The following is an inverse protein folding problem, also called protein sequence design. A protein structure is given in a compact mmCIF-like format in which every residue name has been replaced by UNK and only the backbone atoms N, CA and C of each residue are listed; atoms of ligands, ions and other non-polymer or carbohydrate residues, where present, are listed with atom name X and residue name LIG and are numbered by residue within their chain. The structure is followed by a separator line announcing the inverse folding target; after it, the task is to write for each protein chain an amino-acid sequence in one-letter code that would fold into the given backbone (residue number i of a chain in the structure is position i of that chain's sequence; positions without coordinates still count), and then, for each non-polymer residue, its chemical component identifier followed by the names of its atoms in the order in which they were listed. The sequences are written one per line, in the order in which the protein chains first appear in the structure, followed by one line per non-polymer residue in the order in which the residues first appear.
data_IF_983943107584
#
_entry.id   IF_983943107584
#
_cell.length_a   1.000
_cell.length_b   1.000
_cell.length_c   1.000
_cell.angle_alpha   90.00
_cell.angle_beta   90.00
_cell.angle_gamma   90.00
#
_symmetry.space_group_name_H-M   'P 1'
#
loop_
_entity.id
_entity.type
_entity.pdbx_description
1 polymer ?
#
# COMPACT_ATOMS: atom_id res chain seq x y z
N UNK A 1 59.84 9.62 -16.01
CA UNK A 1 58.74 11.04 -16.64
C UNK A 1 57.64 11.09 -15.86
N UNK A 2 57.62 12.07 -14.93
CA UNK A 2 56.32 12.30 -13.84
C UNK A 2 55.58 12.96 -15.04
N UNK A 3 54.12 12.33 -14.55
CA UNK A 3 52.78 13.38 -15.48
C UNK A 3 52.03 13.77 -14.15
N UNK A 4 52.46 15.44 -14.15
CA UNK A 4 51.73 16.14 -13.13
C UNK A 4 50.08 16.01 -13.94
N UNK A 5 48.90 15.77 -13.36
CA UNK A 5 47.82 16.40 -13.86
C UNK A 5 46.96 17.51 -13.01
N UNK A 6 46.42 18.26 -14.21
CA UNK A 6 46.15 19.74 -13.79
C UNK A 6 44.64 19.25 -13.20
N UNK A 7 44.61 19.86 -11.77
CA UNK A 7 43.09 20.40 -11.68
C UNK A 7 41.90 21.59 -12.36
N UNK A 8 41.77 21.47 -13.07
CA UNK A 8 40.35 22.49 -13.69
C UNK A 8 39.34 23.03 -12.83
N UNK A 9 39.36 24.09 -11.95
CA UNK A 9 38.53 24.75 -11.30
C UNK A 9 36.75 25.19 -11.80
N UNK A 10 35.53 24.79 -11.19
CA UNK A 10 34.33 25.09 -11.80
C UNK A 10 33.97 26.32 -12.25
N UNK A 11 32.74 26.44 -13.28
CA UNK A 11 32.44 27.44 -13.77
C UNK A 11 30.95 27.15 -13.33
N UNK A 12 30.32 28.12 -12.88
CA UNK A 12 28.90 28.01 -12.11
C UNK A 12 28.00 27.48 -13.17
N UNK A 13 26.84 26.35 -12.84
CA UNK A 13 25.91 26.10 -13.50
C UNK A 13 24.69 26.74 -13.32
N UNK A 14 23.79 26.51 -14.50
CA UNK A 14 22.40 27.43 -14.29
C UNK A 14 21.30 26.92 -14.07
N UNK A 15 20.31 27.86 -12.91
CA UNK A 15 19.93 27.56 -12.23
C UNK A 15 18.20 26.95 -12.71
N UNK A 16 18.35 26.17 -13.86
CA UNK A 16 16.83 25.59 -14.33
C UNK A 16 16.72 24.11 -14.79
N UNK A 17 17.63 23.65 -14.46
CA UNK A 17 17.92 22.36 -14.76
C UNK A 17 17.50 21.52 -13.64
N UNK A 18 16.68 20.80 -12.75
CA UNK A 18 16.71 20.04 -11.82
C UNK A 18 17.51 18.74 -11.87
N UNK A 19 18.88 18.98 -11.69
CA UNK A 19 19.77 18.24 -12.08
C UNK A 19 20.46 16.88 -11.15
N UNK A 20 19.42 15.36 -11.16
CA UNK A 20 20.31 14.47 -11.39
C UNK A 20 20.29 13.60 -12.86
N UNK A 21 20.97 13.49 -12.85
CA UNK A 21 21.52 12.39 -14.25
C UNK A 21 20.77 10.76 -14.09
N UNK A 22 19.26 10.76 -14.09
CA UNK A 22 19.00 9.80 -14.12
C UNK A 22 18.05 10.32 -15.56
N UNK A 23 18.58 9.10 -16.67
CA UNK A 23 18.43 9.21 -17.78
C UNK A 23 17.50 8.42 -18.19
N UNK A 24 15.71 9.33 -17.73
CA UNK A 24 14.65 8.66 -18.20
C UNK A 24 14.08 8.99 -19.13
N UNK A 25 13.48 8.11 -20.14
CA UNK A 25 12.71 8.27 -21.06
C UNK A 25 11.80 9.44 -21.46
N UNK A 26 11.97 10.26 -22.24
CA UNK A 26 10.87 11.42 -22.59
C UNK A 26 9.36 10.43 -23.35
N UNK A 27 8.44 10.85 -22.45
CA UNK A 27 6.65 9.96 -22.88
C UNK A 27 5.75 10.11 -21.57
N UNK A 28 4.92 9.83 -21.75
CA UNK A 28 4.23 9.68 -20.48
C UNK A 28 4.74 8.42 -19.23
N UNK A 29 4.99 9.14 -18.32
CA UNK A 29 6.17 8.74 -17.61
C UNK A 29 5.53 7.56 -16.13
N UNK A 30 5.37 6.71 -17.05
CA UNK A 30 4.85 5.30 -16.44
C UNK A 30 5.71 4.13 -16.77
N UNK A 31 6.50 3.65 -15.49
CA UNK A 31 7.94 2.95 -15.44
C UNK A 31 6.89 1.66 -14.91
N UNK A 32 6.84 0.42 -16.24
CA UNK A 32 6.43 -0.99 -15.67
C UNK A 32 7.32 -1.69 -15.08
N UNK A 33 7.59 -1.54 -13.43
CA UNK A 33 8.61 -2.56 -12.78
C UNK A 33 8.07 -4.01 -12.30
N UNK A 34 7.07 -4.24 -13.48
CA UNK A 34 6.87 -5.83 -13.29
C UNK A 34 7.70 -6.69 -13.31
N UNK A 35 8.25 -8.04 -12.43
CA UNK A 35 9.30 -8.58 -12.51
C UNK A 35 9.08 -9.62 -13.70
N UNK A 36 8.34 -9.67 -14.10
CA UNK A 36 7.65 -10.93 -15.74
C UNK A 36 6.14 -11.39 -15.50
N UNK A 37 5.43 -12.13 -16.19
CA UNK A 37 4.46 -12.75 -16.02
C UNK A 37 4.08 -13.73 -14.95
N UNK A 38 4.73 -13.74 -13.86
CA UNK A 38 4.90 -14.04 -12.72
C UNK A 38 4.34 -13.08 -11.83
N UNK A 39 4.21 -11.71 -12.12
CA UNK A 39 3.22 -10.62 -11.47
C UNK A 39 2.06 -11.41 -11.44
N UNK A 40 1.60 -10.93 -9.81
CA UNK A 40 0.20 -11.11 -9.43
C UNK A 40 -1.47 -10.95 -10.92
N UNK A 41 -0.51 -9.73 -11.10
CA UNK A 41 -1.70 -9.08 -12.05
C UNK A 41 -1.64 -10.23 -13.22
N UNK A 42 -0.68 -10.72 -13.78
CA UNK A 42 -0.45 -11.34 -14.76
C UNK A 42 -1.42 -13.14 -14.87
N UNK A 43 -1.44 -13.30 -13.61
CA UNK A 43 -2.11 -14.11 -13.06
C UNK A 43 -3.10 -14.56 -12.60
N UNK A 44 -3.70 -13.80 -12.20
CA UNK A 44 -5.18 -12.95 -11.17
C UNK A 44 -5.70 -13.86 -11.74
N UNK A 45 -6.08 -14.92 -13.25
CA UNK A 45 -7.14 -15.87 -13.01
C UNK A 45 -6.90 -17.37 -12.69
N UNK A 46 -5.42 -16.86 -12.82
CA UNK A 46 -4.76 -18.55 -11.78
C UNK A 46 -5.46 -18.30 -10.25
N UNK A 47 -5.24 -17.27 -9.93
CA UNK A 47 -5.06 -16.95 -8.10
C UNK A 47 -6.52 -16.83 -7.81
N UNK A 48 -7.65 -16.69 -8.63
CA UNK A 48 -9.15 -16.73 -8.47
C UNK A 48 -9.75 -18.08 -9.30
N UNK A 49 -8.84 -19.21 -10.07
CA UNK A 49 -9.10 -20.18 -10.10
C UNK A 49 -8.59 -21.03 -8.46
N UNK A 50 -7.00 -20.96 -8.46
CA UNK A 50 -6.64 -21.32 -6.26
C UNK A 50 -7.85 -20.98 -5.31
N UNK A 51 -8.42 -20.03 -5.50
CA UNK A 51 -8.95 -19.74 -4.20
C UNK A 51 -9.79 -20.39 -4.09
N UNK A 52 -11.02 -20.32 -5.54
CA UNK A 52 -12.15 -21.38 -5.68
C UNK A 52 -11.82 -23.04 -5.60
N UNK A 53 -10.74 -22.94 -5.76
CA UNK A 53 -10.29 -24.61 -5.64
C UNK A 53 -9.90 -25.06 -4.15
N UNK A 54 -9.49 -23.94 -3.56
CA UNK A 54 -9.67 -24.63 -1.57
C UNK A 54 -10.71 -25.22 -1.35
N UNK A 55 -10.04 -26.29 -0.32
CA UNK A 55 -11.17 -27.03 0.59
C UNK A 55 -12.43 -26.27 1.18
N UNK A 56 -13.88 -26.84 1.29
CA UNK A 56 -14.59 -25.94 2.07
C UNK A 56 -14.66 -25.34 2.98
N UNK A 57 -14.72 -23.96 3.09
CA UNK A 57 -14.36 -23.15 4.79
C UNK A 57 -13.07 -22.41 4.25
N UNK A 58 -12.44 -22.97 3.65
CA UNK A 58 -11.05 -22.24 2.87
C UNK A 58 -11.23 -21.54 1.53
N UNK A 59 -12.24 -21.53 0.89
CA UNK A 59 -12.16 -20.63 -0.38
C UNK A 59 -11.87 -19.09 -0.22
N UNK A 60 -11.74 -18.55 -1.32
CA UNK A 60 -11.82 -16.57 -1.29
C UNK A 60 -11.65 -16.39 -2.81
N UNK A 61 -12.11 -15.47 -2.97
CA UNK A 61 -11.66 -14.60 -3.85
C UNK A 61 -10.53 -13.50 -3.91
N UNK A 62 -9.50 -13.14 -4.66
CA UNK A 62 -8.61 -12.03 -4.92
C UNK A 62 -9.23 -10.93 -4.47
N UNK A 63 -8.98 -9.91 -3.73
CA UNK A 63 -8.99 -8.61 -3.41
C UNK A 63 -8.95 -7.38 -4.73
N UNK A 64 -7.74 -8.00 -5.33
CA UNK A 64 -7.38 -7.73 -6.76
C UNK A 64 -8.29 -7.81 -8.11
N UNK A 65 -9.31 -8.45 -8.13
CA UNK A 65 -10.37 -8.15 -8.28
C UNK A 65 -11.45 -7.25 -8.22
N UNK A 66 -11.49 -6.57 -7.17
CA UNK A 66 -12.10 -4.95 -6.76
C UNK A 66 -11.12 -4.28 -7.45
N UNK A 67 -10.27 -4.26 -8.06
CA UNK A 67 -9.50 -3.14 -8.86
C UNK A 67 -9.32 -2.68 -10.03
N UNK A 68 -8.71 -1.82 -10.50
CA UNK A 68 -8.73 -1.76 -12.14
C UNK A 68 -9.69 -0.28 -12.14
N UNK A 69 -9.73 -0.21 -13.48
CA UNK A 69 -10.11 0.80 -14.02
C UNK A 69 -11.94 1.26 -13.24
N UNK A 70 -12.57 0.20 -14.18
CA UNK A 70 -14.07 0.00 -13.31
C UNK A 70 -14.28 -0.17 -12.00
N UNK A 71 -13.39 -1.09 -11.60
CA UNK A 71 -13.55 -0.78 -10.06
C UNK A 71 -13.46 0.53 -8.67
N UNK A 72 -12.50 0.89 -9.26
CA UNK A 72 -11.84 2.44 -8.72
C UNK A 72 -13.25 3.63 -8.77
N UNK A 73 -13.81 3.29 -10.23
CA UNK A 73 -14.82 4.37 -10.34
C UNK A 73 -15.95 4.39 -9.54
N UNK A 74 -16.33 2.72 -9.44
CA UNK A 74 -17.48 2.19 -8.42
C UNK A 74 -16.82 2.14 -7.10
N UNK A 75 -15.57 2.37 -6.31
CA UNK A 75 -15.11 2.96 -5.42
C UNK A 75 -15.19 4.01 -5.16
N UNK A 76 -15.24 5.16 -6.13
CA UNK A 76 -15.00 6.88 -5.95
C UNK A 76 -16.71 6.96 -5.23
N UNK A 77 -17.76 6.25 -5.89
CA UNK A 77 -18.92 6.21 -5.30
C UNK A 77 -19.27 6.38 -3.68
N UNK A 78 -18.63 4.74 -3.34
CA UNK A 78 -18.02 4.73 -1.72
C UNK A 78 -17.41 5.78 -0.75
N UNK A 79 -16.62 6.44 -1.70
CA UNK A 79 -15.67 7.46 -1.23
C UNK A 79 -16.50 8.79 -1.13
N UNK A 80 -17.61 8.84 -1.71
CA UNK A 80 -18.12 10.10 -1.74
C UNK A 80 -19.69 9.72 -0.64
N UNK A 81 -19.76 8.85 -0.29
CA UNK A 81 -20.80 8.33 0.91
C UNK A 81 -20.13 8.71 2.25
N UNK A 82 -21.18 9.50 2.87
CA UNK A 82 -21.15 10.69 3.90
C UNK A 82 -20.77 9.14 5.69
N UNK A 83 -21.47 7.99 5.22
CA UNK A 83 -21.17 7.00 6.08
C UNK A 83 -19.78 6.21 6.30
N UNK A 84 -18.97 6.58 4.42
CA UNK A 84 -17.61 6.07 4.50
C UNK A 84 -16.73 7.12 5.36
N UNK A 85 -16.55 6.60 6.65
CA UNK A 85 -15.72 7.48 7.59
C UNK A 85 -14.53 7.85 7.01
N UNK A 86 -13.99 6.54 6.76
CA UNK A 86 -12.44 6.22 6.93
C UNK A 86 -11.85 7.06 5.25
N UNK A 87 -12.46 7.72 4.74
CA UNK A 87 -11.86 8.64 3.84
C UNK A 87 -12.29 9.99 4.30
N UNK A 88 -13.59 10.03 4.39
CA UNK A 88 -13.85 11.93 4.81
C UNK A 88 -12.47 11.89 5.85
N UNK A 89 -12.66 11.18 7.28
CA UNK A 89 -11.38 11.56 8.31
C UNK A 89 -10.36 11.56 8.26
N UNK A 90 -10.04 10.71 7.66
CA UNK A 90 -8.21 11.21 6.59
C UNK A 90 -8.20 12.61 6.45
N UNK A 91 -9.14 12.73 4.96
CA UNK A 91 -9.14 13.43 4.05
C UNK A 91 -9.06 14.99 5.07
N UNK A 92 -10.27 15.10 6.08
CA UNK A 92 -9.70 16.26 6.92
C UNK A 92 -9.16 16.33 7.62
N UNK A 93 -8.11 14.75 8.65
CA UNK A 93 -7.01 15.60 8.93
C UNK A 93 -5.72 15.97 8.21
N UNK A 94 -6.26 15.40 7.27
CA UNK A 94 -4.78 15.55 6.36
C UNK A 94 -5.03 17.11 6.06
N UNK A 95 -5.77 17.46 5.66
CA UNK A 95 -6.50 19.39 5.65
C UNK A 95 -5.83 19.79 6.59
N UNK A 96 -6.66 19.18 7.68
CA UNK A 96 -6.28 20.02 8.94
C UNK A 96 -4.43 20.02 9.65
N UNK A 97 -3.90 19.47 9.28
CA UNK A 97 -2.39 18.97 9.47
C UNK A 97 -1.01 18.66 8.33
N UNK A 98 -1.65 19.11 7.10
CA UNK A 98 -1.20 18.81 5.93
C UNK A 98 0.53 19.95 5.94
N UNK A 99 0.97 20.89 6.50
CA UNK A 99 1.76 21.64 6.65
C UNK A 99 2.69 20.61 7.53
N UNK A 100 2.43 20.29 8.98
CA UNK A 100 3.23 19.78 9.50
C UNK A 100 3.06 18.63 9.32
N UNK A 101 2.78 17.73 8.24
CA UNK A 101 3.03 16.32 7.90
C UNK A 101 4.07 16.94 6.23
N UNK A 102 3.86 17.77 5.99
CA UNK A 102 4.84 18.33 5.03
C UNK A 102 5.85 18.15 5.34
N UNK A 103 6.28 19.59 6.13
CA UNK A 103 7.38 19.55 7.16
C UNK A 103 8.27 18.65 7.30
N UNK A 104 7.33 17.80 8.05
CA UNK A 104 8.46 16.41 8.42
C UNK A 104 9.06 15.46 7.22
N UNK A 105 8.16 15.85 6.27
CA UNK A 105 8.62 15.29 5.37
C UNK A 105 9.84 15.87 4.67
N UNK A 106 9.78 16.82 4.64
CA UNK A 106 10.60 17.67 3.49
C UNK A 106 12.07 18.00 4.35
N UNK A 107 12.11 17.91 5.56
CA UNK A 107 13.34 17.85 6.92
C UNK A 107 14.01 16.64 6.80
N UNK A 108 13.24 15.57 5.97
CA UNK A 108 14.41 13.71 5.70
C UNK A 108 15.13 14.16 4.86
N UNK A 109 15.10 15.21 3.55
CA UNK A 109 16.11 15.35 2.47
C UNK A 109 15.63 14.18 1.36
N UNK A 110 14.42 13.49 1.68
CA UNK A 110 14.40 12.26 0.43
C UNK A 110 14.31 12.93 -0.52
N UNK A 111 14.92 12.11 -1.67
CA UNK A 111 15.36 12.01 -3.26
C UNK A 111 13.85 11.80 -3.89
N UNK A 112 13.04 10.90 -3.10
CA UNK A 112 12.10 10.03 -3.71
C UNK A 112 11.10 10.09 -3.08
N UNK A 113 9.94 10.20 -3.53
CA UNK A 113 8.17 9.93 -2.74
C UNK A 113 7.72 8.71 -3.01
N UNK A 114 7.47 7.35 -2.99
CA UNK A 114 6.89 6.46 -3.43
C UNK A 114 5.57 6.36 -2.86
N UNK A 115 4.24 6.74 -3.44
CA UNK A 115 2.76 6.69 -2.85
C UNK A 115 2.21 5.18 -3.64
N UNK A 116 2.32 3.81 -2.32
CA UNK A 116 1.87 2.55 -2.37
C UNK A 116 0.08 2.88 -2.85
N UNK A 117 -0.06 2.60 -3.71
CA UNK A 117 -1.89 2.30 -4.15
C UNK A 117 -2.43 3.96 -4.51
N UNK A 118 -1.48 4.54 -5.35
CA UNK A 118 -2.22 5.86 -5.36
C UNK A 118 -3.29 6.06 -6.14
N UNK A 119 -3.90 5.39 -6.32
CA UNK A 119 -5.30 5.46 -6.74
C UNK A 119 -5.83 6.72 -7.34
N UNK A 120 -6.78 7.87 -7.30
CA UNK A 120 -7.22 8.64 -7.68
C UNK A 120 -6.88 10.61 -7.53
N UNK A 121 -5.44 9.91 -6.35
CA UNK A 121 -4.63 11.20 -5.77
C UNK A 121 -5.26 12.21 -5.40
N UNK A 122 -6.32 12.34 -5.07
CA UNK A 122 -6.94 13.48 -4.65
C UNK A 122 -6.54 13.92 -3.36
N UNK A 123 -6.35 13.37 -2.35
CA UNK A 123 -5.88 13.60 -0.80
C UNK A 123 -4.38 13.89 -0.96
N UNK A 124 -3.71 13.42 -2.22
CA UNK A 124 -2.32 13.48 -2.60
C UNK A 124 -2.07 14.74 -2.97
N UNK A 125 -2.95 15.15 -4.11
CA UNK A 125 -2.80 16.48 -4.24
C UNK A 125 -2.48 17.79 -3.54
N UNK A 126 -3.24 17.82 -2.21
CA UNK A 126 -2.97 18.61 -1.22
C UNK A 126 -1.73 18.42 -0.44
N UNK A 127 -1.28 16.91 -0.16
CA UNK A 127 0.07 16.62 0.36
C UNK A 127 0.72 16.89 -0.40
N UNK A 128 1.09 16.75 -1.65
CA UNK A 128 2.18 17.12 -2.64
C UNK A 128 2.02 18.70 -2.55
N UNK A 129 1.00 19.51 -3.12
CA UNK A 129 1.29 20.96 -2.82
C UNK A 129 1.88 21.77 -1.99
N UNK A 130 1.20 21.52 -0.40
CA UNK A 130 2.52 21.49 0.72
C UNK A 130 3.87 21.04 0.35
N UNK A 131 3.94 19.78 0.15
CA UNK A 131 5.41 19.51 -0.14
C UNK A 131 6.17 20.09 -0.64
N UNK A 132 5.69 20.56 -1.50
CA UNK A 132 6.27 21.29 -2.90
C UNK A 132 6.72 22.98 -2.00
N UNK A 133 5.93 23.23 -1.53
CA UNK A 133 6.40 24.87 -0.91
C UNK A 133 7.40 24.72 0.16
N UNK A 134 7.69 23.54 0.85
CA UNK A 134 8.84 22.94 1.90
C UNK A 134 10.05 22.51 1.50
N UNK A 135 9.95 22.35 -0.11
CA UNK A 135 11.36 22.00 -0.51
C UNK A 135 11.99 22.81 -0.88
N UNK A 136 13.57 22.37 -0.95
CA UNK A 136 14.54 23.24 -1.03
C UNK A 136 15.40 22.85 -2.30
N UNK A 137 14.99 21.07 -2.21
CA UNK A 137 15.54 20.40 -3.65
C UNK A 137 14.74 19.67 -4.49
N UNK A 138 15.13 19.11 -5.83
CA UNK A 138 14.48 18.35 -6.24
C UNK A 138 13.91 17.51 -5.94
N UNK A 139 12.86 16.99 -5.88
CA UNK A 139 12.21 15.18 -5.67
C UNK A 139 11.30 14.86 -6.76
N UNK A 140 11.43 13.51 -6.53
CA UNK A 140 10.68 12.77 -7.75
C UNK A 140 9.55 11.93 -6.82
N UNK A 141 7.95 12.34 -7.23
CA UNK A 141 7.01 11.68 -6.85
C UNK A 141 6.45 10.27 -7.87
N UNK A 142 6.34 9.16 -6.89
CA UNK A 142 6.46 8.04 -7.76
C UNK A 142 4.71 7.59 -7.18
N UNK A 143 3.63 7.46 -8.14
CA UNK A 143 2.65 6.82 -8.21
C UNK A 143 3.13 5.32 -8.28
N UNK A 144 2.64 4.06 -7.40
CA UNK A 144 2.80 2.77 -7.66
C UNK A 144 1.16 2.61 -7.74
N UNK A 145 0.83 2.46 -8.69
CA UNK A 145 -0.74 1.58 -8.86
C UNK A 145 -0.48 0.35 -9.76
N UNK A 146 -1.60 -0.70 -9.61
CA UNK A 146 -0.99 -1.91 -10.43
C UNK A 146 -2.29 -2.06 -11.99
N UNK A 147 -3.16 -0.57 -11.87
CA UNK A 147 -4.31 -0.11 -13.09
C UNK A 147 -2.90 0.80 -14.18
N UNK A 148 -2.96 0.50 -15.06
CA UNK A 148 -1.97 1.87 -16.14
C UNK A 148 -3.20 2.82 -16.05
N UNK A 149 -4.22 2.51 -17.01
CA UNK A 149 -5.15 3.21 -17.41
C UNK A 149 -5.62 4.25 -16.12
N UNK A 150 -6.13 3.73 -14.71
CA UNK A 150 -5.97 4.66 -13.83
C UNK A 150 -4.85 5.45 -13.70
N UNK A 151 -3.47 4.54 -13.54
CA UNK A 151 -1.94 5.91 -13.05
C UNK A 151 -2.18 6.72 -14.55
N UNK A 152 -2.47 6.43 -15.58
CA UNK A 152 -2.72 7.46 -16.93
C UNK A 152 -3.37 8.94 -16.69
N UNK A 153 -4.72 8.72 -16.02
CA UNK A 153 -5.90 9.31 -16.12
C UNK A 153 -5.46 10.46 -14.54
N UNK A 154 -4.82 9.93 -13.74
CA UNK A 154 -4.67 9.78 -12.32
C UNK A 154 -3.45 10.68 -12.43
N UNK A 155 -2.31 10.85 -13.21
CA UNK A 155 -1.40 11.82 -13.27
C UNK A 155 -2.17 13.14 -14.10
N UNK A 156 -2.66 13.05 -15.08
CA UNK A 156 -3.23 14.17 -15.69
C UNK A 156 -3.75 15.06 -14.89
N UNK A 157 -5.18 14.36 -14.15
CA UNK A 157 -6.07 15.18 -13.30
C UNK A 157 -4.86 15.45 -11.77
N UNK A 158 -3.93 14.98 -11.41
CA UNK A 158 -3.28 15.62 -10.77
C UNK A 158 -2.33 17.15 -11.42
N UNK A 159 -2.06 16.72 -12.14
CA UNK A 159 -1.12 17.66 -12.88
C UNK A 159 -2.47 18.90 -13.51
N UNK A 160 -3.36 18.54 -13.60
CA UNK A 160 -4.88 20.08 -13.57
C UNK A 160 -4.83 20.57 -12.17
N UNK A 161 -4.22 20.12 -11.34
CA UNK A 161 -4.92 20.41 -9.81
C UNK A 161 -3.89 21.30 -9.46
N UNK A 162 -2.64 20.86 -9.63
CA UNK A 162 -1.67 21.56 -8.93
C UNK A 162 -0.18 21.61 -10.04
N UNK A 163 0.63 22.33 -10.00
CA UNK A 163 1.92 22.98 -10.56
C UNK A 163 2.94 22.97 -9.56
N UNK A 164 3.67 22.21 -9.90
CA UNK A 164 5.04 21.68 -8.92
C UNK A 164 6.65 22.43 -9.26
N UNK A 165 6.73 23.03 -8.42
CA UNK A 165 8.16 23.77 -8.61
C UNK A 165 9.51 23.12 -8.63
N UNK A 166 9.30 21.59 -7.93
CA UNK A 166 10.18 21.34 -7.27
C UNK A 166 9.88 19.62 -7.39
N UNK A 167 8.77 19.21 -7.01
CA UNK A 167 8.22 18.03 -7.03
C UNK A 167 8.28 17.37 -8.95
N UNK A 168 8.96 16.78 -9.02
CA UNK A 168 8.35 15.53 -10.68
C UNK A 168 7.47 14.87 -10.67
N UNK A 169 6.52 14.67 -10.88
CA UNK A 169 5.65 13.16 -10.88
C UNK A 169 5.95 12.46 -11.88
N UNK A 170 5.99 11.21 -11.52
CA UNK A 170 6.02 9.69 -12.18
C UNK A 170 5.35 8.85 -11.41
N UNK A 171 5.15 7.65 -12.37
CA UNK A 171 4.09 6.55 -12.14
C UNK A 171 5.10 4.99 -12.00
N UNK A 172 5.05 3.91 -11.54
CA UNK A 172 5.23 2.70 -11.12
C UNK A 172 4.02 1.78 -11.73
N UNK A 173 4.08 0.93 -12.72
CA UNK A 173 3.22 0.28 -12.97
C UNK A 173 3.67 -1.17 -12.56
N UNK A 174 2.93 -1.38 -11.09
CA UNK A 174 3.34 -3.51 -10.50
C UNK A 174 2.63 -2.71 -9.43
N UNK A 175 2.50 -4.01 -8.40
CA UNK A 175 2.33 -4.66 -7.42
C UNK A 175 3.47 -3.62 -6.23
N UNK A 176 2.84 -3.73 -5.04
CA UNK A 176 4.02 -3.65 -3.81
C UNK A 176 5.10 -4.03 -3.85
N UNK A 177 5.18 -5.71 -4.15
CA UNK A 177 6.15 -6.25 -4.02
C UNK A 177 7.03 -6.14 -4.98
N UNK A 178 6.33 -5.51 -6.38
CA UNK A 178 7.61 -5.34 -7.91
C UNK A 178 8.01 -3.98 -6.86
N UNK A 179 6.95 -3.32 -6.26
CA UNK A 179 7.95 -1.88 -6.09
C UNK A 179 8.45 -2.28 -5.34
N UNK A 180 8.78 -2.95 -4.05
CA UNK A 180 9.78 -3.37 -2.99
C UNK A 180 11.04 -3.83 -3.49
N UNK A 181 11.07 -4.23 -4.82
CA UNK A 181 12.17 -5.04 -5.52
C UNK A 181 12.65 -4.23 -6.20
N UNK A 182 11.64 -3.05 -7.02
CA UNK A 182 12.02 -2.39 -7.63
C UNK A 182 13.11 -1.69 -6.98
N UNK A 183 12.90 -0.82 -5.63
CA UNK A 183 13.53 0.05 -4.96
C UNK A 183 14.69 -0.69 -4.35
N UNK A 184 15.06 -2.09 -4.15
CA UNK A 184 16.17 -2.62 -3.97
C UNK A 184 17.23 -2.57 -5.56
N UNK A 185 16.90 -2.15 -6.36
CA UNK A 185 17.56 -2.43 -7.45
C UNK A 185 18.69 -1.44 -7.60
N UNK A 186 20.28 -1.98 -8.23
CA UNK A 186 21.09 -0.68 -8.17
C UNK A 186 20.81 0.65 -8.94
N UNK A 187 19.96 0.33 -9.75
CA UNK A 187 19.66 2.11 -10.73
C UNK A 187 19.10 3.02 -9.70
N UNK A 188 18.81 2.54 -8.42
CA UNK A 188 17.70 3.18 -7.54
C UNK A 188 18.18 3.23 -5.59
N UNK A 189 18.45 2.46 -5.73
CA UNK A 189 19.26 2.12 -4.34
C UNK A 189 19.91 3.00 -3.30
N UNK A 190 20.51 3.94 -4.04
CA UNK A 190 21.39 4.92 -3.83
C UNK A 190 20.59 6.00 -3.06
N UNK A 191 19.08 6.50 -3.81
CA UNK A 191 18.34 7.84 -3.36
C UNK A 191 17.41 6.94 -2.17
N UNK A 192 17.81 8.47 -1.27
CA UNK A 192 16.97 7.94 0.13
C UNK A 192 15.21 8.23 -0.50
N UNK A 193 14.44 7.75 0.10
CA UNK A 193 12.93 7.77 0.03
C UNK A 193 12.18 7.75 0.99
N UNK A 194 11.23 7.94 0.84
CA UNK A 194 9.81 8.14 1.68
C UNK A 194 9.00 7.88 0.81
N UNK A 195 8.20 6.86 2.11
CA UNK A 195 6.89 5.59 1.25
C UNK A 195 5.89 6.44 2.03
N UNK A 196 4.84 6.27 1.27
CA UNK A 196 3.28 7.15 1.68
C UNK A 196 2.13 6.28 1.74
N UNK A 197 1.69 5.87 2.56
CA UNK A 197 1.22 4.70 2.35
C UNK A 197 -0.79 4.92 3.15
N UNK A 198 -1.43 5.23 2.30
CA UNK A 198 -2.55 6.40 3.10
C UNK A 198 -4.08 5.48 2.92
N UNK A 199 -5.07 5.93 3.33
CA UNK A 199 -6.47 5.03 3.00
C UNK A 199 -6.43 3.95 4.15
N UNK A 200 -5.41 3.56 5.46
CA UNK A 200 -5.07 2.42 5.98
C UNK A 200 -5.58 1.09 5.48
N UNK A 201 -5.27 1.39 3.63
CA UNK A 201 -4.59 -0.18 3.40
C UNK A 201 -3.82 -1.33 3.68
N UNK A 202 -3.16 -0.84 4.38
CA UNK A 202 -1.99 -1.77 5.52
C UNK A 202 -2.89 -2.61 6.02
N UNK A 203 -4.20 -2.31 6.66
CA UNK A 203 -5.16 -3.26 7.45
C UNK A 203 -5.80 -4.07 7.04
N UNK A 204 -5.62 -4.08 5.25
CA UNK A 204 -6.26 -5.09 4.53
C UNK A 204 -5.91 -6.66 4.51
N UNK A 205 -4.61 -6.98 5.08
CA UNK A 205 -4.15 -7.88 5.40
C UNK A 205 -3.91 -7.91 6.79
N UNK A 206 -3.17 -9.19 7.29
CA UNK A 206 -3.16 -9.74 8.54
C UNK A 206 -2.07 -9.13 8.93
N UNK A 207 -2.24 -9.23 10.78
CA UNK A 207 -1.08 -8.23 11.28
C UNK A 207 0.69 -8.78 10.52
N UNK A 208 1.04 -9.90 10.93
CA UNK A 208 2.37 -11.02 10.27
C UNK A 208 2.58 -10.61 8.91
N UNK A 209 1.90 -10.46 7.88
CA UNK A 209 1.36 -10.19 6.31
C UNK A 209 2.00 -8.29 6.34
N UNK A 210 1.33 -7.62 6.96
CA UNK A 210 1.16 -6.27 6.91
C UNK A 210 3.08 -5.85 7.66
N UNK A 211 3.57 -6.90 8.60
CA UNK A 211 4.73 -6.75 9.15
C UNK A 211 5.71 -7.21 8.02
N UNK A 212 5.30 -8.17 7.24
CA UNK A 212 6.38 -8.53 5.97
C UNK A 212 6.67 -7.76 4.82
N UNK A 213 5.10 -7.13 4.29
CA UNK A 213 5.08 -6.08 3.89
C UNK A 213 6.28 -4.92 4.01
N UNK A 214 5.85 -4.13 5.39
CA UNK A 214 6.91 -3.28 5.57
C UNK A 214 8.02 -3.48 5.69
N UNK A 215 8.47 -4.32 6.26
CA UNK A 215 9.72 -4.96 5.88
C UNK A 215 10.39 -5.19 4.67
N UNK A 216 9.55 -5.72 3.41
CA UNK A 216 9.87 -5.50 2.13
C UNK A 216 10.62 -4.15 1.52
N UNK A 217 10.38 -3.26 2.16
CA UNK A 217 10.86 -1.71 2.10
C UNK A 217 11.94 -1.29 2.94
N UNK A 218 11.80 -1.73 4.05
CA UNK A 218 13.12 -1.75 4.63
C UNK A 218 14.40 -2.48 4.70
N UNK A 219 14.23 -3.74 4.05
CA UNK A 219 15.31 -4.56 3.95
C UNK A 219 14.73 -4.84 2.43
N UNK A 220 15.99 -4.97 1.29
CA UNK A 220 15.59 -5.59 0.23
C UNK A 220 15.42 -6.97 0.36
N UNK A 221 13.95 -7.77 -0.59
CA UNK A 221 13.33 -8.93 -0.59
C UNK A 221 14.54 -10.10 -0.73
N UNK A 222 15.31 -10.30 -1.66
CA UNK A 222 16.23 -11.24 -1.81
C UNK A 222 17.69 -11.26 -1.33
N UNK A 223 18.70 -9.79 -0.53
CA UNK A 223 19.58 -9.65 -0.23
C UNK A 223 19.47 -9.16 1.50
N UNK A 224 18.38 -9.34 1.92
CA UNK A 224 18.25 -8.60 3.10
C UNK A 224 19.38 -6.98 3.35
N UNK A 225 19.39 -6.61 2.61
CA UNK A 225 20.46 -5.40 2.90
C UNK A 225 19.76 -4.37 2.56
N UNK A 226 19.81 -3.20 4.34
CA UNK A 226 18.90 -2.92 3.95
C UNK A 226 19.18 -1.75 3.34
N UNK A 227 17.55 -1.02 3.29
CA UNK A 227 17.33 0.08 1.87
C UNK A 227 17.60 1.67 2.52
N UNK A 228 17.79 2.65 1.55
CA UNK A 228 17.81 3.76 2.06
C UNK A 228 16.24 4.41 2.20
N UNK A 229 15.83 3.99 3.24
CA UNK A 229 14.54 4.60 3.71
C UNK A 229 14.60 5.71 5.03
N UNK A 230 14.16 6.97 4.12
CA UNK A 230 13.69 8.39 5.59
C UNK A 230 13.11 7.51 6.41
N UNK A 231 11.65 7.44 5.91
CA UNK A 231 10.75 7.18 6.73
C UNK A 231 9.43 6.64 6.20
N UNK A 232 7.81 6.33 6.45
CA UNK A 232 6.70 6.30 6.26
C UNK A 232 6.08 7.20 6.50
N UNK A 233 4.75 7.55 6.11
CA UNK A 233 3.72 8.17 6.29
C UNK A 233 2.88 7.16 6.19
N UNK A 234 2.49 6.31 6.87
CA UNK A 234 1.11 5.31 7.13
C UNK A 234 -0.11 6.37 7.97
N UNK A 235 -1.24 5.74 7.73
CA UNK A 235 -2.45 5.94 7.95
C UNK A 235 -3.00 4.69 7.96
N UNK A 236 -3.39 4.80 9.28
CA UNK A 236 -4.58 3.68 10.39
C UNK A 236 -5.73 4.00 10.74
N UNK A 237 -6.79 3.49 10.43
CA UNK A 237 -8.18 3.27 11.41
C UNK A 237 -7.99 2.33 12.37
N UNK A 238 -8.20 3.19 13.50
CA UNK A 238 -8.21 2.68 15.11
C UNK A 238 -9.56 2.44 15.72
N UNK A 239 -10.45 2.53 14.45
CA UNK A 239 -11.98 2.49 15.38
C UNK A 239 -12.64 1.60 15.77
N UNK A 240 -12.96 1.26 16.98
CA UNK A 240 -13.65 0.29 17.57
C UNK A 240 -15.04 0.63 17.73
N UNK A 241 -15.88 1.33 17.53
CA UNK A 241 -17.55 1.61 17.38
C UNK A 241 -18.08 0.43 16.11
N UNK A 242 -18.39 -0.61 16.38
CA UNK A 242 -18.83 -1.56 15.35
C UNK A 242 -20.21 -0.89 14.52
N UNK A 243 -20.98 0.04 14.85
CA UNK A 243 -21.84 0.55 14.50
C UNK A 243 -21.25 1.73 13.28
N UNK A 244 -20.58 2.55 13.82
CA UNK A 244 -19.85 3.16 12.53
C UNK A 244 -19.19 2.88 11.72
N UNK A 245 -18.63 1.12 12.40
CA UNK A 245 -17.90 0.49 11.57
C UNK A 245 -18.46 -0.26 10.30
N UNK A 246 -19.48 -0.75 10.18
CA UNK A 246 -20.79 -1.29 9.85
C UNK A 246 -21.49 -0.31 8.85
N UNK A 247 -21.88 0.47 9.40
CA UNK A 247 -22.63 1.95 8.69
C UNK A 247 -21.41 2.14 7.24
N UNK A 248 -20.55 2.12 7.29
CA UNK A 248 -18.74 2.73 6.87
C UNK A 248 -19.31 1.84 5.11
N UNK A 249 -18.89 0.07 5.94
CA UNK A 249 -18.37 -1.01 4.96
C UNK A 249 -19.85 -1.39 4.25
N UNK A 250 -21.07 -1.41 4.54
CA UNK A 250 -22.04 -1.01 3.49
C UNK A 250 -23.37 -0.17 3.34
N UNK A 251 -22.43 0.88 2.95
CA UNK A 251 -22.93 2.38 2.46
C UNK A 251 -24.39 2.19 1.69
N UNK A 252 -25.34 3.25 2.22
CA UNK A 252 -26.49 3.23 1.55
C UNK A 252 -26.83 3.50 0.24
N UNK A 253 -27.52 3.14 -0.34
CA UNK A 253 -27.41 3.44 -2.15
C UNK A 253 -27.20 2.47 -2.46
N UNK A 254 -26.33 1.54 -1.19
CA UNK A 254 -25.91 0.12 -2.11
C UNK A 254 -24.36 0.31 -2.90
N UNK A 255 -23.60 1.14 -3.08
CA UNK A 255 -22.20 1.40 -3.60
C UNK A 255 -21.54 0.58 -3.01
N UNK A 256 -21.16 0.01 -1.64
CA UNK A 256 -20.00 -0.69 -1.17
C UNK A 256 -20.47 -2.30 -2.00
N UNK A 257 -22.23 -3.05 -1.73
CA UNK A 257 -22.29 -4.01 -2.55
C UNK A 257 -22.36 -4.28 -4.10
N UNK A 258 -22.28 -3.19 -5.14
CA UNK A 258 -22.19 -2.83 -6.42
C UNK A 258 -20.51 -3.06 -6.68
N UNK A 259 -19.57 -1.92 -6.13
CA UNK A 259 -18.37 -2.03 -6.27
C UNK A 259 -17.63 -3.73 -5.93
N UNK A 260 -17.98 -4.35 -4.45
CA UNK A 260 -17.77 -6.00 -4.39
C UNK A 260 -18.06 -6.79 -5.57
N UNK A 261 -19.71 -6.64 -6.03
CA UNK A 261 -19.77 -7.86 -6.80
C UNK A 261 -19.77 -7.53 -8.16
N UNK A 262 -18.80 -6.52 -8.35
CA UNK A 262 -18.29 -6.51 -10.07
C UNK A 262 -16.93 -7.16 -9.78
N UNK A 263 -16.35 -7.54 -8.81
CA UNK A 263 -15.03 -8.68 -8.94
C UNK A 263 -15.81 -9.85 -9.40
N UNK A 264 -17.30 -10.56 -9.39
CA UNK A 264 -17.43 -11.30 -10.25
C UNK A 264 -17.28 -11.38 -11.78
N UNK A 265 -17.83 -10.31 -12.14
CA UNK A 265 -17.83 -9.59 -13.53
C UNK A 265 -16.51 -9.81 -13.67
N UNK A 266 -15.39 -9.18 -13.01
CA UNK A 266 -13.80 -9.24 -13.77
C UNK A 266 -13.61 -10.74 -13.55
N UNK A 267 -13.78 -11.82 -12.78
CA UNK A 267 -13.67 -12.91 -12.41
C UNK A 267 -13.97 -13.72 -13.59
N UNK A 268 -15.18 -13.43 -14.10
CA UNK A 268 -15.83 -13.95 -15.46
C UNK A 268 -15.05 -13.59 -16.89
N UNK A 269 -14.51 -12.37 -16.77
CA UNK A 269 -14.02 -12.10 -17.90
C UNK A 269 -12.81 -12.60 -18.33
N UNK A 270 -11.61 -12.54 -16.62
CA UNK A 270 -10.51 -13.49 -16.48
C UNK A 270 -10.65 -14.83 -16.75
N UNK A 271 -11.61 -15.50 -16.27
CA UNK A 271 -11.77 -16.84 -16.20
C UNK A 271 -12.55 -17.32 -18.01
N UNK A 272 -13.15 -16.42 -18.46
CA UNK A 272 -14.54 -17.03 -19.76
C UNK A 272 -13.51 -16.82 -21.04
N UNK A 273 -11.83 -16.46 -21.15
CA UNK A 273 -11.69 -16.30 -22.50
C UNK A 273 -11.20 -17.89 -22.93
N UNK A 274 -11.40 -18.53 -22.38
CA UNK A 274 -10.48 -19.83 -22.65
C UNK A 274 -11.28 -21.27 -22.59
N UNK A 275 -12.66 -21.54 -22.49
CA UNK A 275 -13.55 -22.13 -21.92
C UNK A 275 -15.06 -22.22 -22.33
N UNK A 276 -15.95 -23.22 -21.35
CA UNK A 276 -17.27 -23.38 -22.01
C UNK A 276 -18.09 -21.88 -21.31
N UNK A 277 -17.90 -20.85 -22.24
CA UNK A 277 -18.37 -19.15 -21.49
C UNK A 277 -19.50 -19.54 -20.79
N UNK A 278 -20.45 -20.66 -21.22
CA UNK A 278 -21.83 -20.43 -20.22
C UNK A 278 -21.60 -21.17 -19.13
N UNK A 279 -20.96 -21.97 -18.67
CA UNK A 279 -20.62 -22.38 -17.23
C UNK A 279 -20.08 -21.40 -16.64
N UNK A 280 -18.91 -20.89 -17.32
CA UNK A 280 -18.59 -19.45 -16.36
C UNK A 280 -19.46 -18.53 -15.75
N UNK A 281 -20.19 -17.99 -17.12
CA UNK A 281 -21.41 -16.91 -16.95
C UNK A 281 -22.12 -17.38 -15.65
N UNK A 282 -23.14 -18.84 -16.33
CA UNK A 282 -23.99 -19.26 -15.01
C UNK A 282 -23.38 -19.09 -13.53
N UNK A 283 -21.81 -19.53 -13.20
CA UNK A 283 -21.37 -19.62 -12.13
C UNK A 283 -21.40 -18.20 -11.05
N UNK A 284 -20.72 -17.10 -12.22
CA UNK A 284 -20.67 -15.92 -11.93
C UNK A 284 -21.78 -14.69 -11.88
N UNK A 285 -22.93 -15.58 -12.42
CA UNK A 285 -24.22 -14.44 -12.06
C UNK A 285 -24.05 -13.94 -11.25
N UNK A 286 -24.44 -12.78 -11.56
CA UNK A 286 -24.87 -11.74 -10.21
C UNK A 286 -25.84 -12.09 -9.19
N UNK A 287 -26.75 -12.70 -10.08
CA UNK A 287 -28.02 -12.97 -8.77
C UNK A 287 -27.61 -14.30 -8.12
N UNK A 288 -26.75 -15.47 -8.54
CA UNK A 288 -26.21 -16.07 -7.57
C UNK A 288 -25.75 -15.71 -6.49
N UNK A 289 -25.21 -14.68 -6.16
CA UNK A 289 -23.99 -14.17 -5.55
C UNK A 289 -24.89 -12.72 -4.23
N UNK A 290 -24.80 -12.86 -3.19
CA UNK A 290 -25.13 -11.30 -2.57
C UNK A 290 -24.08 -10.99 -1.72
N UNK A 291 -23.89 -9.91 -1.82
CA UNK A 291 -22.63 -9.31 -0.55
C UNK A 291 -23.47 -9.80 1.03
N UNK A 292 -22.73 -9.64 1.92
CA UNK A 292 -22.32 -10.27 2.91
C UNK A 292 -21.46 -9.32 4.02
N UNK A 293 -21.16 -8.54 4.95
CA UNK A 293 -20.17 -7.77 5.55
C UNK A 293 -20.33 -8.08 6.79
N UNK A 294 -19.07 -8.01 7.57
CA UNK A 294 -19.39 -8.11 9.30
C UNK A 294 -18.07 -7.28 9.75
N UNK A 295 -18.43 -7.10 11.26
CA UNK A 295 -17.42 -6.74 12.03
C UNK A 295 -17.29 -7.82 13.06
N UNK A 296 -15.73 -7.86 13.16
CA UNK A 296 -15.48 -9.23 13.72
C UNK A 296 -14.48 -8.63 14.82
N UNK A 297 -15.03 -8.06 16.13
CA UNK A 297 -14.63 -7.75 17.22
C UNK A 297 -13.25 -8.17 18.00
N UNK A 298 -12.97 -9.55 17.97
CA UNK A 298 -12.01 -10.58 18.37
C UNK A 298 -10.83 -10.29 17.01
N UNK A 299 -10.69 -10.31 16.56
CA UNK A 299 -10.20 -9.87 15.02
C UNK A 299 -10.05 -9.12 14.25
N UNK A 300 -10.63 -7.63 15.15
CA UNK A 300 -10.66 -5.74 15.28
C UNK A 300 -10.74 -5.62 13.78
N UNK A 301 -11.77 -6.46 12.70
CA UNK A 301 -11.48 -6.28 11.52
C UNK A 301 -13.26 -5.89 11.11
N UNK A 302 -13.42 -5.41 10.07
CA UNK A 302 -14.36 -5.70 8.74
C UNK A 302 -14.40 -6.58 7.87
N UNK A 303 -15.10 -7.60 8.17
CA UNK A 303 -14.51 -8.65 6.83
C UNK A 303 -15.65 -8.62 5.59
N UNK A 304 -15.75 -8.70 4.39
CA UNK A 304 -16.31 -8.67 3.61
C UNK A 304 -16.37 -9.84 2.80
N UNK A 305 -17.39 -10.56 2.51
CA UNK A 305 -17.64 -11.90 1.82
C UNK A 305 -18.53 -11.58 0.48
N UNK A 306 -18.62 -12.43 -0.28
CA UNK A 306 -19.59 -12.77 -1.22
C UNK A 306 -20.23 -14.12 -0.99
N UNK A 307 -21.83 -14.32 -1.15
CA UNK A 307 -21.63 -15.60 -0.61
C UNK A 307 -23.10 -15.78 -1.97
N UNK A 308 -22.96 -17.04 -1.51
CA UNK A 308 -23.74 -18.01 -2.35
C UNK A 308 -25.49 -17.98 -2.57
N UNK A 309 -26.47 -17.88 -3.24
CA UNK A 309 -27.78 -17.97 -3.20
C UNK A 309 -28.19 -19.02 -3.44
N UNK A 310 -27.77 -20.15 -4.21
CA UNK A 310 -27.83 -21.55 -4.30
C UNK A 310 -26.41 -22.22 -4.28
N UNK A 311 -26.83 -23.27 -4.58
CA UNK A 311 -25.71 -24.21 -4.85
C UNK A 311 -24.95 -24.26 -6.20
N UNK A 312 -23.95 -23.94 -6.57
CA UNK A 312 -23.13 -23.15 -7.81
C UNK A 312 -22.38 -24.83 -8.22
N UNK A 313 -22.09 -24.99 -9.15
CA UNK A 313 -21.11 -26.06 -9.73
C UNK A 313 -20.47 -25.33 -11.36
N UNK A 314 -19.42 -25.27 -11.14
CA UNK A 314 -19.01 -25.51 -12.61
C UNK A 314 -17.83 -26.23 -13.22
N UNK A 315 -17.01 -26.69 -14.23
CA UNK A 315 -16.29 -27.18 -14.59
C UNK A 315 -14.98 -26.24 -15.40
N UNK A 316 -14.63 -25.37 -14.29
CA UNK A 316 -13.80 -24.35 -14.87
C UNK A 316 -12.29 -24.50 -14.92
N UNK A 317 -11.38 -24.49 -16.41
CA UNK A 317 -9.95 -24.60 -16.67
C UNK A 317 -10.18 -26.49 -16.35
N UNK A 318 -10.80 -27.41 -16.51
CA UNK A 318 -10.94 -28.56 -16.25
C UNK A 318 -10.90 -29.04 -14.53
N UNK A 319 -10.61 -28.07 -13.71
CA UNK A 319 -11.54 -27.92 -12.56
C UNK A 319 -12.73 -28.22 -12.13
N UNK A 320 -13.08 -29.30 -11.60
CA UNK A 320 -14.68 -29.27 -10.82
C UNK A 320 -14.54 -28.51 -9.51
N UNK A 321 -15.34 -27.30 -9.90
CA UNK A 321 -15.70 -26.45 -8.73
C UNK A 321 -16.82 -26.38 -7.95
N UNK A 322 -17.16 -26.85 -6.79
CA UNK A 322 -19.10 -26.45 -6.14
C UNK A 322 -18.76 -25.81 -5.41
N UNK A 323 -19.72 -25.09 -4.89
CA UNK A 323 -19.47 -24.20 -3.84
C UNK A 323 -21.52 -24.39 -3.03
N UNK A 324 -21.69 -24.17 -1.90
CA UNK A 324 -22.90 -25.06 -1.51
C UNK A 324 -23.54 -23.26 -1.46
N UNK A 325 -24.62 -23.57 -0.91
CA UNK A 325 -25.83 -22.66 -0.74
C UNK A 325 -25.68 -21.83 0.41
N UNK A 326 -25.04 -20.40 0.50
CA UNK A 326 -24.92 -20.02 1.50
C UNK A 326 -23.35 -19.74 1.82
N UNK A 327 -22.23 -20.67 1.10
CA UNK A 327 -21.14 -20.58 1.03
C UNK A 327 -20.68 -18.91 0.99
N UNK A 328 -19.76 -18.76 2.24
CA UNK A 328 -19.36 -17.06 2.05
C UNK A 328 -17.71 -17.60 1.89
N UNK A 329 -17.41 -16.43 0.69
CA UNK A 329 -16.11 -16.41 -0.10
C UNK A 329 -15.69 -14.64 0.60
N UNK A 330 -14.51 -14.84 1.72
CA UNK A 330 -13.82 -13.67 2.17
C UNK A 330 -13.32 -13.17 0.29
N UNK A 331 -13.36 -11.76 0.43
CA UNK A 331 -12.81 -10.66 -0.77
C UNK A 331 -11.69 -9.51 -0.36
N UNK A 332 -12.32 -9.47 0.81
CA UNK A 332 -11.60 -8.31 1.26
C UNK A 332 -12.11 -7.84 3.06
N UNK A 333 -10.77 -7.56 3.63
CA UNK A 333 -10.37 -7.27 4.88
C UNK A 333 -10.27 -5.81 5.27
N UNK A 334 -10.63 -5.61 6.29
CA UNK A 334 -10.19 -4.01 6.59
C UNK A 334 -10.01 -4.17 8.47
N UNK A 335 -8.89 -3.98 8.87
CA UNK A 335 -8.31 -3.91 10.22
C UNK A 335 -8.47 -2.60 10.79
N UNK A 336 -8.89 -2.50 11.78
CA UNK A 336 -8.63 -1.56 12.87
C UNK A 336 -7.58 -1.53 13.89
N UNK A 337 -6.64 -1.12 13.65
CA UNK A 337 -5.74 -1.16 14.37
C UNK A 337 -5.42 0.21 15.62
N UNK A 338 -5.75 -0.17 16.70
CA UNK A 338 -5.13 0.74 17.74
C UNK A 338 -3.88 1.26 17.67
N UNK A 339 -3.49 1.87 18.80
CA UNK A 339 -2.52 2.51 19.20
C UNK A 339 -1.34 1.56 18.89
N UNK A 340 -1.67 0.66 20.27
CA UNK A 340 -0.74 -0.65 20.30
C UNK A 340 -0.39 -1.67 19.22
N UNK A 341 -1.25 -2.02 18.65
CA UNK A 341 -1.55 -2.89 17.41
C UNK A 341 -0.27 -2.63 16.07
N UNK A 342 -0.65 -0.66 16.08
CA UNK A 342 0.54 -0.47 15.40
C UNK A 342 1.52 -0.34 15.41
N UNK A 343 1.93 -0.11 16.44
CA UNK A 343 3.03 0.25 17.77
C UNK A 343 4.24 -1.52 17.01
N UNK A 344 3.11 -2.37 17.85
CA UNK A 344 3.57 -3.77 17.85
C UNK A 344 3.82 -4.26 16.19
N UNK A 345 3.19 -4.11 15.33
CA UNK A 345 3.34 -3.89 13.92
C UNK A 345 4.53 -3.39 13.48
N UNK A 346 4.92 -2.05 13.66
CA UNK A 346 5.91 -1.26 12.87
C UNK A 346 7.39 -1.52 13.49
N UNK A 347 7.05 -2.05 15.01
CA UNK A 347 8.81 -2.24 15.80
C UNK A 347 9.27 -3.33 15.08
N UNK A 348 7.97 -4.95 15.37
CA UNK A 348 8.49 -5.84 14.34
C UNK A 348 8.70 -5.49 12.97
N UNK A 349 8.64 -4.46 12.25
CA UNK A 349 9.13 -4.15 10.91
C UNK A 349 10.52 -3.86 11.32
N UNK A 350 10.81 -3.13 12.47
CA UNK A 350 11.91 -2.38 11.99
C UNK A 350 11.86 -1.17 12.32
N UNK A 351 10.45 -0.46 12.39
CA UNK A 351 9.89 1.35 12.04
C UNK A 351 9.68 1.42 13.65
N UNK A 352 9.93 2.98 14.21
CA UNK A 352 9.41 3.16 15.44
C UNK A 352 8.37 4.26 14.70
N UNK A 353 7.53 4.28 15.51
CA UNK A 353 6.57 5.85 15.46
C UNK A 353 7.09 7.21 16.09
N UNK A 354 7.54 7.67 15.84
CA UNK A 354 7.85 9.01 16.07
C UNK A 354 7.03 10.27 16.15
N UNK A 355 5.94 10.26 15.77
CA UNK A 355 5.08 11.26 15.81
C UNK A 355 3.75 10.67 15.03
N UNK A 356 2.76 10.79 15.30
CA UNK A 356 1.37 11.19 14.82
C UNK A 356 0.43 11.84 14.77
N UNK A 357 -0.34 12.18 14.23
CA UNK A 357 -1.45 12.91 13.79
C UNK A 357 -2.65 12.24 14.14
N UNK A 358 -3.70 12.93 15.21
CA UNK A 358 -4.41 11.67 15.04
C UNK A 358 -6.14 12.69 15.02
N UNK A 359 -7.20 11.77 14.51
CA UNK A 359 -8.50 12.43 14.67
C UNK A 359 -9.22 11.85 16.14
N UNK A 360 -9.18 12.21 16.95
CA UNK A 360 -9.73 11.65 18.62
C UNK A 360 -11.19 10.48 18.56
N UNK A 361 -11.69 10.81 17.60
CA UNK A 361 -13.60 10.55 17.21
C UNK A 361 -13.18 9.38 16.72
N UNK A 362 -12.49 8.95 15.87
CA UNK A 362 -12.80 7.72 14.91
C UNK A 362 -11.31 6.56 15.49
N UNK A 363 -10.20 7.26 16.15
CA UNK A 363 -9.23 6.81 16.53
C UNK A 363 -8.42 6.91 15.37
N UNK A 364 -8.14 7.66 13.98
CA UNK A 364 -7.57 7.26 12.88
C UNK A 364 -6.43 7.82 13.29
N UNK A 365 -5.30 7.79 13.03
CA UNK A 365 -4.18 8.02 13.03
C UNK A 365 -3.08 8.31 11.59
N UNK A 366 -2.44 9.12 11.74
CA UNK A 366 -1.03 9.25 10.50
C UNK A 366 -0.49 10.26 11.12
N UNK A 367 0.87 8.45 10.58
CA UNK A 367 1.99 7.83 12.30
C UNK A 367 2.83 8.54 10.52
N UNK A 368 4.07 9.02 11.05
CA UNK A 368 5.71 9.26 10.59
C UNK A 368 6.63 8.22 11.48
N UNK A 369 6.80 7.56 10.23
CA UNK A 369 7.56 6.12 11.13
C UNK A 369 8.74 6.62 10.93
N UNK A 370 9.80 6.04 11.49
CA UNK A 370 11.14 5.89 10.82
C UNK A 370 11.87 4.58 10.98
N UNK A 371 12.84 4.34 10.49
CA UNK A 371 13.77 3.12 10.72
C UNK A 371 14.22 2.90 11.73
N UNK A 372 13.87 1.90 12.66
CA UNK A 372 14.23 1.68 13.94
C UNK A 372 16.06 2.14 14.51
N UNK A 373 16.80 2.16 13.22
CA UNK A 373 18.33 2.16 12.94
C UNK A 373 18.71 3.61 12.67
N UNK A 374 18.68 4.46 13.22
CA UNK A 374 19.50 5.37 12.78
C UNK A 374 21.20 5.13 12.45
N UNK A 375 20.93 5.65 11.23
CA UNK A 375 22.06 5.69 10.02
C UNK A 375 22.47 6.94 10.48
N UNK A 376 23.66 7.12 10.96
CA UNK A 376 25.16 7.76 11.40
C UNK A 376 25.62 7.60 9.96
N UNK A 377 25.53 8.96 9.31
CA UNK A 377 26.24 8.91 7.97
C UNK A 377 27.64 8.54 7.87
N UNK A 378 28.02 7.75 8.85
CA UNK A 378 29.64 7.48 9.10
C UNK A 378 29.56 5.88 8.93
N UNK A 379 28.24 5.20 9.27
CA UNK A 379 28.47 3.20 9.33
C UNK A 379 27.43 3.21 10.35
N UNK A 380 26.76 1.96 9.92
CA UNK A 380 25.45 1.47 10.61
C UNK A 380 26.60 0.28 11.97
N UNK A 381 25.88 0.93 12.84
CA UNK A 381 26.44 0.30 14.10
C UNK A 381 24.99 -0.17 14.78
N UNK A 382 25.27 -1.89 14.61
CA UNK A 382 24.14 -2.73 15.46
C UNK A 382 24.37 -2.79 16.88
N UNK A 383 23.41 -1.80 17.41
CA UNK A 383 22.96 -1.77 18.18
C UNK A 383 22.26 -3.53 18.61
N UNK A 384 22.94 -4.29 19.38
CA UNK A 384 22.43 -5.35 20.54
C UNK A 384 21.54 -5.17 21.49
N UNK A 385 20.77 -5.65 21.16
CA UNK A 385 19.63 -5.35 22.31
C UNK A 385 19.79 -6.86 23.02
N UNK A 386 20.70 -7.20 23.48
CA UNK A 386 20.89 -8.66 24.74
C UNK A 386 21.77 -8.37 25.58
N UNK A 387 21.18 -7.87 26.78
CA UNK A 387 21.92 -8.58 28.49
C UNK A 387 21.00 -7.51 28.86
N UNK A 388 20.08 -7.90 29.82
CA UNK A 388 19.52 -7.90 31.06
C UNK A 388 20.45 -8.68 32.00
N UNK A 389 21.75 -8.30 32.84
CA UNK A 389 22.02 -8.99 33.83
C UNK A 389 21.36 -8.92 35.09
N UNK A 390 20.97 -9.87 35.41
CA UNK A 390 20.32 -10.31 36.43
C UNK A 390 21.23 -10.13 37.80
N UNK A 391 20.96 -9.25 38.88
CA UNK A 391 21.48 -9.04 40.01
C UNK A 391 21.14 -10.35 40.57
N UNK A 392 21.68 -11.23 41.31
CA UNK A 392 22.17 -10.93 43.00
C UNK A 392 23.01 -12.37 43.41
N UNK A 393 23.31 -12.10 44.05
CA UNK A 393 24.55 -12.59 45.12
C UNK A 393 25.29 -13.81 45.29
N UNK A 394 26.51 -14.28 45.17
CA UNK A 394 26.61 -15.25 46.10
C UNK A 394 28.02 -15.45 46.59
N UNK A 395 28.85 -14.97 47.19
CA UNK A 395 30.10 -15.56 47.84
C UNK A 395 30.33 -16.79 47.61
N UNK A 396 31.75 -16.97 47.70
CA UNK A 396 32.45 -17.81 48.97
C UNK A 396 33.87 -18.40 47.94
N UNK A 397 35.14 -17.73 48.66
CA UNK A 397 36.04 -18.33 48.46
C UNK A 397 36.67 -19.03 47.71
N UNK A 398 38.31 -19.19 47.41
CA UNK A 398 39.49 -19.41 47.61
C UNK A 398 40.02 -20.53 46.81
N UNK A 399 41.24 -20.27 45.86
CA UNK A 399 42.58 -20.71 45.68
C UNK A 399 42.33 -22.19 45.63
N UNK A 400 42.80 -22.93 44.46
CA UNK A 400 44.54 -22.96 43.81
C UNK A 400 44.39 -23.55 42.09
#
# INVERSE_FOLDING_TARGET
MSTSVTFTVTRPLDRHTLSHNLQLPTGLDILDIRSSQESLLHNLDAKVLEGLCQPHGSKFLPSLLLWGERGQVLYDDVLASPEYYPYRVEDELLQQRVDDIARTVASTRTDMLIELGAGNMTKTAQFLSSLDRHLSSPLIYYALDVDQALLERSIVSLRQRVTFRHIQVRALLGTYDDGASWLASSAVAAYRRTLLFLGSSIGNDEQDSAVKFLSSFTRAPETGVPQNVAGFLLAVDGCQDAAKIEAAYDVPGGYSRRWVKQALDYARELLGGDVDKAEVDRFFDDTNWRFEGRWLPERQRYQTYLATTCFLAAKIRGKAIELEEGERLPIISSGKWTRDTADSVCLQAGLNIETSWKNPEFDYNIYWLQPSLKRVDSGIVIMDVSEGEGTDAGLHHAKE
#
